data_IF_070441077601
#
_entry.id   IF_070441077601
#
_cell.length_a   1.000
_cell.length_b   1.000
_cell.length_c   1.000
_cell.angle_alpha   90.00
_cell.angle_beta   90.00
_cell.angle_gamma   90.00
#
_symmetry.space_group_name_H-M   'P 1'
#
loop_
_entity.id
_entity.type
_entity.pdbx_description
1 polymer ?
#
# COMPACT_ATOMS: atom_id res chain seq x y z
N UNK A 1 15.29 13.68 -32.01
CA UNK A 1 14.39 14.11 -31.94
C UNK A 1 14.05 13.43 -30.05
N UNK A 2 14.71 12.31 -29.51
CA UNK A 2 14.50 11.73 -28.51
C UNK A 2 15.42 12.64 -27.19
N UNK A 3 16.54 13.28 -27.68
CA UNK A 3 17.97 13.87 -26.96
C UNK A 3 17.20 15.37 -26.68
N UNK A 4 16.59 15.78 -27.46
CA UNK A 4 16.25 17.39 -27.10
C UNK A 4 14.52 17.37 -26.32
N UNK A 5 14.01 16.41 -26.48
CA UNK A 5 12.59 15.90 -25.23
C UNK A 5 13.37 15.76 -23.91
N UNK A 6 14.26 15.06 -23.66
CA UNK A 6 15.21 14.30 -22.73
C UNK A 6 15.50 15.94 -22.34
N UNK A 7 16.20 16.75 -22.92
CA UNK A 7 16.84 18.09 -22.27
C UNK A 7 15.95 19.14 -21.48
N UNK A 8 15.00 18.91 -22.10
CA UNK A 8 13.58 20.35 -22.09
C UNK A 8 12.91 19.82 -20.87
N UNK A 9 12.71 17.98 -21.02
CA UNK A 9 12.10 17.73 -19.28
C UNK A 9 13.21 17.67 -18.16
N UNK A 10 14.56 18.08 -18.76
CA UNK A 10 15.64 17.88 -17.52
C UNK A 10 15.44 19.52 -16.81
N UNK A 11 15.41 20.37 -17.89
CA UNK A 11 15.74 21.44 -17.21
C UNK A 11 14.15 22.20 -16.27
N UNK A 12 13.57 21.73 -16.41
CA UNK A 12 12.13 21.99 -15.41
C UNK A 12 12.55 21.33 -14.61
N UNK A 13 12.79 21.89 -13.02
CA UNK A 13 12.94 21.42 -11.90
C UNK A 13 11.96 20.70 -11.15
N UNK A 14 10.54 20.94 -11.56
CA UNK A 14 9.03 20.48 -11.14
C UNK A 14 9.14 19.19 -11.50
N UNK A 15 9.73 19.04 -12.77
CA UNK A 15 9.38 17.33 -12.83
C UNK A 15 10.12 16.36 -12.26
N UNK A 16 11.05 16.93 -11.28
CA UNK A 16 11.44 16.25 -10.44
C UNK A 16 10.84 15.43 -9.19
N UNK A 17 9.64 16.41 -8.65
CA UNK A 17 9.01 15.89 -7.56
C UNK A 17 7.93 15.31 -7.95
N UNK A 18 7.51 14.67 -9.21
CA UNK A 18 6.46 14.38 -9.65
C UNK A 18 6.24 12.62 -9.43
N UNK A 19 7.58 12.02 -9.37
CA UNK A 19 7.46 10.97 -8.87
C UNK A 19 7.36 11.16 -7.39
N UNK A 20 7.72 11.67 -6.56
CA UNK A 20 7.88 11.58 -5.00
C UNK A 20 6.08 11.96 -4.38
N UNK A 21 5.44 12.36 -5.15
CA UNK A 21 4.04 13.04 -5.34
C UNK A 21 3.16 11.71 -6.03
N UNK A 22 3.84 11.18 -6.59
CA UNK A 22 2.95 9.75 -6.69
C UNK A 22 3.11 8.81 -5.59
N UNK A 23 4.45 8.57 -4.86
CA UNK A 23 4.74 8.01 -4.11
C UNK A 23 4.04 8.22 -2.89
N UNK A 24 3.60 9.57 -3.03
CA UNK A 24 2.87 10.41 -1.72
C UNK A 24 1.39 9.91 -1.75
N UNK A 25 1.13 9.70 -3.15
CA UNK A 25 -0.70 9.52 -3.48
C UNK A 25 -0.68 7.94 -3.02
N UNK A 26 0.46 6.89 -3.12
CA UNK A 26 0.56 5.49 -3.13
C UNK A 26 0.64 5.30 -2.05
N UNK A 27 0.99 6.04 -1.25
CA UNK A 27 1.09 5.89 0.56
C UNK A 27 -0.39 6.29 1.15
N UNK A 28 -0.50 7.48 0.93
CA UNK A 28 -2.18 7.92 1.44
C UNK A 28 -3.16 7.13 0.96
N UNK A 29 -3.23 6.26 -0.45
CA UNK A 29 -4.17 5.57 -0.35
C UNK A 29 -4.17 4.13 0.17
N UNK A 30 -2.51 3.74 0.74
CA UNK A 30 -2.49 2.25 1.65
C UNK A 30 -3.07 2.82 3.13
N UNK A 31 -2.76 4.17 3.33
CA UNK A 31 -2.98 5.24 4.94
C UNK A 31 -4.90 5.04 5.01
N UNK A 32 -5.35 5.40 3.77
CA UNK A 32 -6.83 5.51 3.66
C UNK A 32 -7.60 4.20 3.55
N UNK A 33 -7.08 2.99 3.16
CA UNK A 33 -7.72 1.30 2.87
C UNK A 33 -7.41 1.40 4.85
N UNK A 34 -6.41 1.87 5.51
CA UNK A 34 -6.15 1.16 6.44
C UNK A 34 -7.23 1.84 7.59
N UNK A 35 -7.64 3.12 7.44
CA UNK A 35 -9.25 3.87 8.13
C UNK A 35 -9.99 3.18 7.53
N UNK A 36 -10.61 2.60 6.10
CA UNK A 36 -11.70 3.08 5.68
C UNK A 36 -12.22 0.79 6.85
N UNK A 37 -10.89 0.10 6.53
CA UNK A 37 -10.87 -1.06 7.36
C UNK A 37 -11.27 -1.54 8.81
N UNK A 38 -11.15 -0.12 9.01
CA UNK A 38 -11.10 -0.19 11.03
C UNK A 38 -12.60 -0.09 11.02
N UNK A 39 -13.65 0.75 10.09
CA UNK A 39 -14.81 0.95 10.01
C UNK A 39 -16.19 -0.32 9.93
N UNK A 40 -15.54 -2.13 9.03
CA UNK A 40 -15.22 -3.21 9.43
C UNK A 40 -15.50 -3.31 11.01
N UNK A 41 -15.35 -2.75 11.88
CA UNK A 41 -15.29 -3.13 13.56
C UNK A 41 -16.90 -2.53 13.64
N UNK A 42 -17.45 -1.20 13.03
CA UNK A 42 -18.85 -0.94 13.46
C UNK A 42 -19.67 -1.70 12.27
N UNK A 43 -19.74 -2.49 11.78
CA UNK A 43 -20.65 -2.79 10.53
C UNK A 43 -21.39 -3.97 11.49
N UNK A 44 -22.79 -3.61 11.25
CA UNK A 44 -23.70 -4.54 12.07
C UNK A 44 -24.23 -5.87 10.94
N UNK A 45 -23.76 -5.93 9.85
CA UNK A 45 -24.03 -7.25 8.83
C UNK A 45 -22.68 -7.57 8.18
N UNK A 46 -22.68 -8.65 7.98
CA UNK A 46 -21.85 -9.13 6.64
C UNK A 46 -22.09 -8.53 5.84
N UNK A 47 -23.14 -8.01 5.07
CA UNK A 47 -22.97 -7.18 3.75
C UNK A 47 -22.39 -6.27 4.04
N UNK A 48 -22.36 -5.02 4.67
CA UNK A 48 -21.99 -4.20 5.17
C UNK A 48 -20.21 -4.45 5.77
N UNK A 49 -19.35 -5.26 6.10
CA UNK A 49 -18.21 -5.55 6.01
C UNK A 49 -17.98 -6.34 4.99
N UNK A 50 -18.43 -6.63 4.48
CA UNK A 50 -18.09 -7.00 2.73
C UNK A 50 -17.99 -6.09 1.72
N UNK A 51 -18.57 -5.19 1.77
CA UNK A 51 -18.27 -3.72 1.50
C UNK A 51 -17.54 -3.22 1.49
N UNK A 52 -17.12 -2.49 3.14
CA UNK A 52 -15.76 -2.12 3.27
C UNK A 52 -14.92 -2.74 2.63
N UNK A 53 -14.76 -4.10 2.91
CA UNK A 53 -13.60 -4.97 2.71
C UNK A 53 -13.30 -4.37 0.49
N UNK A 54 -14.39 -4.53 -0.21
CA UNK A 54 -14.31 -4.61 -1.29
C UNK A 54 -14.10 -3.25 -1.50
N UNK A 55 -14.36 -1.96 -0.86
CA UNK A 55 -14.00 -0.73 -1.08
C UNK A 55 -12.34 -0.87 -0.63
N UNK A 56 -12.03 -1.27 0.45
CA UNK A 56 -10.13 -1.55 0.93
C UNK A 56 -9.61 -1.90 -0.44
N UNK A 57 -10.28 -3.08 -1.07
CA UNK A 57 -9.23 -3.58 -2.05
C UNK A 57 -9.39 -2.87 -3.23
N UNK A 58 -10.21 -2.27 -3.67
CA UNK A 58 -10.19 -1.40 -4.93
C UNK A 58 -9.20 -0.09 -4.37
N UNK A 59 -8.90 0.33 -3.16
CA UNK A 59 -7.95 1.41 -3.21
C UNK A 59 -6.39 0.99 -2.82
N UNK A 60 -6.27 0.06 -2.35
CA UNK A 60 -5.09 -1.07 -2.62
C UNK A 60 -4.77 -1.34 -4.11
N UNK A 61 -5.95 -1.77 -4.81
CA UNK A 61 -5.42 -1.59 -6.26
C UNK A 61 -5.04 -0.50 -7.13
N UNK A 62 -6.13 0.79 -6.74
CA UNK A 62 -5.49 1.73 -7.39
C UNK A 62 -4.35 2.24 -7.06
N UNK A 63 -3.63 2.59 -5.72
CA UNK A 63 -2.39 2.46 -5.12
C UNK A 63 -1.47 1.80 -5.84
N UNK A 64 -1.40 0.31 -6.40
CA UNK A 64 -0.88 -0.21 -7.25
C UNK A 64 -0.66 0.33 -8.61
N UNK A 65 -1.79 1.06 -9.07
CA UNK A 65 -1.33 2.47 -10.71
C UNK A 65 -0.34 3.35 -10.31
N UNK A 66 -0.88 4.11 -9.15
CA UNK A 66 0.24 5.44 -8.55
C UNK A 66 1.92 4.75 -8.13
N UNK A 67 1.88 3.47 -7.53
CA UNK A 67 3.13 2.95 -7.68
C UNK A 67 3.85 2.72 -8.94
N UNK A 68 2.88 1.77 -10.18
CA UNK A 68 3.55 1.50 -11.22
C UNK A 68 3.70 2.79 -12.26
N UNK A 69 3.54 3.64 -11.80
CA UNK A 69 3.50 5.27 -12.54
C UNK A 69 4.83 5.83 -11.80
N UNK A 70 4.83 6.11 -10.23
CA UNK A 70 6.41 6.88 -10.22
C UNK A 70 7.16 5.90 -10.80
N UNK A 71 7.83 4.82 -10.35
CA UNK A 71 8.36 3.83 -11.05
C UNK A 71 8.73 4.20 -12.58
N UNK A 72 7.72 4.44 -13.25
CA UNK A 72 7.98 4.57 -14.66
C UNK A 72 8.11 6.02 -14.52
N UNK A 73 7.72 7.17 -14.12
CA UNK A 73 7.99 8.68 -14.30
C UNK A 73 9.55 8.33 -13.51
N UNK A 74 10.06 7.95 -12.51
CA UNK A 74 11.61 8.07 -12.34
C UNK A 74 12.35 7.93 -13.26
N UNK A 75 12.05 6.68 -13.74
CA UNK A 75 12.61 6.36 -15.11
C UNK A 75 12.83 7.28 -16.15
N UNK A 76 11.57 7.77 -16.96
CA UNK A 76 11.52 8.53 -18.07
C UNK A 76 12.13 9.88 -17.63
N UNK A 77 12.14 10.27 -15.98
CA UNK A 77 12.45 12.00 -16.30
C UNK A 77 13.86 11.91 -15.15
N UNK A 78 14.56 10.48 -15.04
CA UNK A 78 16.19 10.00 -14.63
C UNK A 78 16.13 11.21 -13.29
N UNK A 79 14.84 11.10 -12.64
CA UNK A 79 14.63 11.70 -11.32
C UNK A 79 15.09 10.69 -10.01
N UNK A 80 15.94 9.22 -10.48
CA UNK A 80 16.09 8.90 -9.24
C UNK A 80 17.17 9.25 -8.10
N UNK A 81 16.59 9.65 -7.38
CA UNK A 81 17.14 9.75 -6.09
C UNK A 81 17.32 9.29 -4.97
N UNK A 82 18.64 8.90 -3.81
CA UNK A 82 18.30 7.68 -2.84
C UNK A 82 17.33 8.26 -1.60
N UNK A 83 17.00 9.35 -1.87
CA UNK A 83 15.75 9.91 -0.73
C UNK A 83 14.16 9.52 -1.58
N UNK A 84 14.51 9.60 -2.81
CA UNK A 84 12.94 8.99 -3.36
C UNK A 84 12.84 7.23 -3.27
N UNK A 85 13.81 6.79 -3.51
CA UNK A 85 14.10 5.32 -3.47
C UNK A 85 13.78 4.49 -1.91
N UNK A 86 14.19 5.65 -1.08
CA UNK A 86 13.72 5.33 0.73
C UNK A 86 12.20 5.78 1.00
N UNK A 87 11.90 7.13 0.16
CA UNK A 87 10.51 7.33 0.11
C UNK A 87 9.29 6.13 -0.49
N UNK A 88 9.70 5.16 -1.43
CA UNK A 88 9.22 4.41 -2.27
C UNK A 88 8.76 3.16 -1.33
N UNK A 89 10.08 2.76 -1.28
CA UNK A 89 10.38 1.46 -0.07
C UNK A 89 9.22 1.70 1.30
N UNK A 90 9.21 3.15 1.70
CA UNK A 90 8.17 3.10 3.31
C UNK A 90 6.92 3.05 2.42
N UNK A 91 6.79 3.84 1.68
CA UNK A 91 5.49 3.81 0.65
C UNK A 91 4.46 2.43 0.55
N UNK A 92 5.43 1.44 -0.05
CA UNK A 92 5.39 0.01 -0.30
C UNK A 92 4.81 -0.33 0.62
N UNK A 93 5.77 -0.44 1.93
CA UNK A 93 5.56 -1.18 3.04
C UNK A 93 4.44 -1.08 3.64
N UNK A 94 3.58 0.22 3.74
CA UNK A 94 2.46 0.59 4.03
C UNK A 94 1.57 0.14 3.50
N UNK A 95 1.45 0.72 1.91
CA UNK A 95 0.24 -0.04 0.88
C UNK A 95 0.54 -1.53 0.78
N UNK A 96 1.50 -2.30 0.68
CA UNK A 96 1.38 -3.43 0.42
C UNK A 96 1.56 -4.32 1.36
N UNK A 97 2.49 -3.85 2.42
CA UNK A 97 2.54 -4.40 4.16
C UNK A 97 1.56 -4.16 4.84
N UNK A 98 1.52 -3.11 5.51
CA UNK A 98 0.64 -3.25 6.31
C UNK A 98 -1.19 -3.25 5.95
N UNK A 99 -1.41 -2.26 5.11
CA UNK A 99 -2.61 -1.99 4.81
C UNK A 99 -3.95 -3.75 4.19
N UNK A 100 -2.70 -4.56 3.53
CA UNK A 100 -2.96 -6.10 3.39
C UNK A 100 -2.92 -6.94 4.53
N UNK A 101 -2.29 -6.82 5.20
CA UNK A 101 -2.46 -7.56 6.79
C UNK A 101 -3.50 -6.80 7.75
N UNK A 102 -3.35 -5.82 7.57
CA UNK A 102 -4.78 -5.03 8.63
C UNK A 102 -5.92 -5.76 7.94
N UNK A 103 -6.21 -5.85 6.66
CA UNK A 103 -7.62 -6.03 5.94
C UNK A 103 -8.27 -7.47 6.23
N UNK A 104 -6.59 -8.40 6.14
CA UNK A 104 -6.93 -9.91 6.70
C UNK A 104 -7.04 -10.20 7.98
N UNK A 105 -6.49 -9.22 8.76
CA UNK A 105 -6.81 -9.58 10.41
C UNK A 105 -8.04 -9.07 10.86
N UNK A 106 -8.70 -8.23 10.44
CA UNK A 106 -10.03 -7.06 10.61
C UNK A 106 -11.14 -8.33 9.83
N UNK A 107 -10.81 -8.57 8.74
CA UNK A 107 -11.83 -9.52 7.39
C UNK A 107 -12.13 -10.45 8.38
N UNK A 108 -11.13 -11.31 9.01
CA UNK A 108 -11.16 -12.66 9.84
C UNK A 108 -11.99 -12.80 11.20
N UNK A 109 -11.52 -11.19 11.69
CA UNK A 109 -12.77 -11.11 12.72
C UNK A 109 -14.30 -10.91 12.97
N UNK A 110 -14.35 -9.84 11.66
CA UNK A 110 -15.69 -9.46 11.40
C UNK A 110 -16.57 -10.57 10.71
N UNK A 111 -16.10 -11.50 9.98
CA UNK A 111 -16.83 -12.08 9.05
C UNK A 111 -17.00 -13.95 9.86
N UNK A 112 -16.53 -14.09 10.86
CA UNK A 112 -16.71 -15.06 12.18
C UNK A 112 -17.31 -14.50 13.33
N UNK A 113 -18.85 -15.44 13.52
CA UNK A 113 -19.68 -15.44 14.56
C UNK A 113 -18.70 -15.31 15.85
N UNK A 114 -18.90 -14.58 16.82
CA UNK A 114 -18.43 -14.46 17.52
C UNK A 114 -17.92 -15.67 19.23
N UNK A 115 -19.36 -16.74 18.81
CA UNK A 115 -18.94 -17.70 19.62
C UNK A 115 -17.97 -18.66 18.98
N UNK A 116 -17.60 -18.92 17.57
CA UNK A 116 -16.79 -19.76 17.17
C UNK A 116 -15.36 -19.36 17.42
N UNK A 117 -14.54 -17.97 17.75
CA UNK A 117 -13.24 -17.91 17.79
C UNK A 117 -12.73 -18.54 18.92
N UNK A 118 -11.96 -19.59 18.83
CA UNK A 118 -11.12 -20.18 19.84
C UNK A 118 -9.71 -18.86 19.74
N UNK A 119 -9.07 -18.26 21.25
CA UNK A 119 -7.90 -17.83 21.21
C UNK A 119 -7.11 -18.05 20.26
N UNK A 120 -6.80 -19.39 20.15
CA UNK A 120 -5.44 -20.13 19.60
C UNK A 120 -5.72 -19.79 18.06
N UNK A 121 -6.82 -19.79 17.38
CA UNK A 121 -6.89 -19.36 16.06
C UNK A 121 -6.81 -17.49 15.78
N UNK A 122 -7.22 -16.75 16.74
CA UNK A 122 -7.00 -15.61 16.49
C UNK A 122 -5.59 -15.11 16.39
N UNK A 123 -4.69 -16.04 17.28
CA UNK A 123 -3.07 -15.56 17.70
C UNK A 123 -2.51 -16.37 16.94
N UNK A 124 -2.59 -16.97 15.80
CA UNK A 124 -2.68 -17.58 14.59
C UNK A 124 -2.95 -16.50 13.45
N UNK A 125 -3.84 -16.23 13.56
CA UNK A 125 -4.13 -15.17 12.75
C UNK A 125 -2.99 -13.70 12.62
N UNK A 126 -2.97 -13.36 13.67
CA UNK A 126 -1.96 -12.27 13.70
C UNK A 126 -0.77 -12.57 13.89
N UNK A 127 0.01 -13.74 14.06
CA UNK A 127 1.15 -14.40 14.05
C UNK A 127 1.47 -14.32 12.08
N UNK A 128 0.77 -15.29 11.64
CA UNK A 128 0.56 -14.89 9.82
C UNK A 128 0.68 -13.78 9.14
N UNK A 129 -0.09 -12.92 10.16
CA UNK A 129 0.47 -11.45 9.25
C UNK A 129 1.39 -10.83 9.51
N UNK A 130 1.65 -11.06 10.91
CA UNK A 130 2.83 -10.74 11.10
C UNK A 130 4.55 -10.94 10.49
N UNK A 131 4.18 -12.06 10.44
CA UNK A 131 5.56 -13.12 9.49
C UNK A 131 5.33 -12.40 7.93
N UNK A 132 3.89 -12.68 7.70
CA UNK A 132 3.88 -12.03 5.63
C UNK A 132 4.58 -10.24 6.13
N UNK A 133 3.84 -9.46 6.80
CA UNK A 133 4.96 -8.33 7.45
C UNK A 133 5.84 -8.11 7.19
N UNK A 134 6.70 -9.39 8.23
CA UNK A 134 8.93 -9.30 8.36
C UNK A 134 8.77 -9.28 7.12
N UNK A 135 8.55 -10.34 6.00
CA UNK A 135 8.61 -11.35 4.87
C UNK A 135 8.36 -9.52 3.56
N UNK A 136 7.84 -8.84 3.60
CA UNK A 136 7.20 -7.56 2.57
C UNK A 136 8.44 -6.77 3.49
N UNK A 137 9.33 -6.60 4.62
CA UNK A 137 9.88 -5.76 4.89
C UNK A 137 11.32 -6.20 4.64
N UNK A 138 11.59 -7.21 4.72
CA UNK A 138 12.81 -7.96 3.90
C UNK A 138 12.83 -7.80 2.94
N UNK A 139 12.06 -8.18 1.60
CA UNK A 139 11.79 -7.99 0.30
C UNK A 139 12.31 -6.73 0.17
N UNK A 140 12.00 -5.79 0.80
CA UNK A 140 11.87 -4.16 0.63
C UNK A 140 13.63 -3.76 1.03
N UNK A 141 13.71 -4.33 2.22
CA UNK A 141 15.39 -3.89 2.02
C UNK A 141 16.79 -4.71 1.88
N UNK A 142 16.09 -5.75 1.03
CA UNK A 142 17.15 -6.55 0.50
C UNK A 142 17.54 -5.77 -1.44
N UNK A 143 16.30 -5.05 -2.10
CA UNK A 143 16.05 -4.91 -3.06
C UNK A 143 16.63 -3.36 -3.23
N UNK A 144 16.76 -2.90 -1.88
CA UNK A 144 17.53 -1.32 -2.13
C UNK A 144 19.15 -1.23 -1.71
#
# INVERSE_FOLDING_TARGET
>A
MKRRFRDMLQANKWLKYVPNSLTLCNSLCGFLAILITLRAYEARTVEDSLTVFFSCAVIICCAMIFDSLDGLAARIFNAASMHGVQMDSLADMVTFGVAPATLVAIMTHSLRAPSNIGRTEEVLIYLLCSVYLGCAALRLATYN
#
